data_IF_347284450628
#
_entry.id   IF_347284450628
#
_cell.length_a   1.000
_cell.length_b   1.000
_cell.length_c   1.000
_cell.angle_alpha   90.00
_cell.angle_beta   90.00
_cell.angle_gamma   90.00
#
_symmetry.space_group_name_H-M   'P 1'
#
loop_
_entity.id
_entity.type
_entity.pdbx_description
1 polymer ?
#
# COMPACT_ATOMS: atom_id res chain seq x y z
N UNK A 1 23.53 22.84 44.63
CA UNK A 1 22.62 21.83 45.65
C UNK A 1 22.08 20.85 45.36
N UNK A 2 22.45 19.95 44.05
CA UNK A 2 21.42 18.60 43.54
C UNK A 2 21.16 17.43 44.32
N UNK A 3 20.19 16.56 44.56
CA UNK A 3 19.97 15.22 45.05
C UNK A 3 20.74 14.86 44.63
N UNK A 4 21.22 13.35 44.58
CA UNK A 4 21.96 12.45 44.26
C UNK A 4 21.01 11.64 43.41
N UNK A 5 21.28 11.16 42.45
CA UNK A 5 20.25 10.11 41.29
C UNK A 5 20.21 8.59 42.51
N UNK A 6 19.27 8.13 42.61
CA UNK A 6 19.30 6.89 42.75
C UNK A 6 19.63 5.80 41.53
N UNK A 7 19.79 4.44 42.29
CA UNK A 7 20.46 3.91 41.58
C UNK A 7 18.95 2.61 41.21
N UNK A 8 19.10 2.28 39.90
CA UNK A 8 18.31 1.05 39.15
C UNK A 8 18.08 0.10 40.44
N UNK A 9 16.57 -0.87 39.98
CA UNK A 9 16.87 -2.13 41.09
C UNK A 9 17.24 -3.28 40.27
N UNK A 10 17.77 -4.12 40.76
CA UNK A 10 18.36 -5.27 40.05
C UNK A 10 17.07 -6.47 39.29
N UNK A 11 17.42 -6.99 38.27
CA UNK A 11 16.15 -7.53 37.89
C UNK A 11 15.96 -9.08 38.62
N UNK A 12 14.67 -8.95 38.83
CA UNK A 12 13.93 -10.05 39.82
C UNK A 12 14.33 -10.94 39.07
N UNK A 13 14.63 -13.00 39.67
CA UNK A 13 15.21 -13.98 38.83
C UNK A 13 13.31 -14.32 38.75
N UNK A 14 13.08 -15.08 37.11
CA UNK A 14 12.43 -15.59 36.84
C UNK A 14 11.51 -16.79 37.09
N UNK A 15 10.39 -17.23 37.77
CA UNK A 15 9.86 -18.66 38.32
C UNK A 15 10.29 -19.57 37.00
N UNK A 16 10.80 -20.70 37.55
CA UNK A 16 10.79 -22.22 36.68
C UNK A 16 9.27 -22.30 35.48
N UNK A 17 9.74 -22.24 33.95
CA UNK A 17 8.97 -22.96 33.33
C UNK A 17 8.04 -23.83 33.84
N UNK A 18 7.11 -24.41 34.42
CA UNK A 18 6.35 -25.51 34.15
C UNK A 18 5.51 -25.36 33.26
N UNK A 19 5.83 -26.56 31.96
CA UNK A 19 4.61 -27.35 30.70
C UNK A 19 3.22 -27.26 31.24
N UNK A 20 2.38 -26.46 30.89
CA UNK A 20 0.63 -27.40 30.94
C UNK A 20 0.48 -28.16 30.72
N UNK A 21 -0.16 -29.62 31.31
CA UNK A 21 -0.48 -30.30 30.73
C UNK A 21 -1.22 -30.65 29.21
N UNK A 22 -0.59 -31.48 28.68
CA UNK A 22 -1.41 -31.71 27.41
C UNK A 22 -2.85 -31.90 27.13
N UNK A 23 -3.88 -31.52 26.14
CA UNK A 23 -4.91 -32.34 26.29
C UNK A 23 -5.18 -33.71 25.62
N UNK A 24 -5.74 -34.17 26.41
CA UNK A 24 -5.99 -35.59 25.82
C UNK A 24 -6.71 -36.07 24.43
N UNK A 25 -5.65 -36.99 23.82
CA UNK A 25 -6.04 -37.47 22.16
C UNK A 25 -7.75 -37.45 22.14
N UNK A 26 -8.05 -36.57 20.77
CA UNK A 26 -9.65 -36.59 20.37
C UNK A 26 -9.07 -36.71 19.25
N UNK A 27 -9.45 -37.68 18.34
CA UNK A 27 -8.85 -37.88 17.04
C UNK A 27 -10.35 -37.07 16.26
N UNK A 28 -9.91 -36.54 15.09
CA UNK A 28 -11.12 -35.68 14.11
C UNK A 28 -11.70 -36.68 13.32
N UNK A 29 -12.74 -36.89 13.81
CA UNK A 29 -13.50 -38.24 12.46
C UNK A 29 -13.19 -38.07 11.02
N UNK A 30 -12.17 -38.84 10.58
CA UNK A 30 -11.60 -39.44 9.22
C UNK A 30 -13.24 -39.37 8.45
N UNK A 31 -13.36 -38.05 7.57
CA UNK A 31 -14.50 -38.11 6.66
C UNK A 31 -14.09 -36.68 5.69
N UNK A 32 -13.91 -36.57 4.86
CA UNK A 32 -13.59 -35.73 3.81
C UNK A 32 -14.96 -35.18 3.39
N UNK A 33 -15.62 -33.86 3.52
CA UNK A 33 -17.02 -33.67 2.72
C UNK A 33 -17.11 -33.89 1.44
N UNK A 34 -18.20 -34.32 0.81
CA UNK A 34 -18.25 -34.75 -0.37
C UNK A 34 -18.22 -33.62 -1.29
N UNK A 35 -17.19 -33.58 -2.32
CA UNK A 35 -17.26 -32.73 -3.59
C UNK A 35 -18.53 -32.31 -3.78
N UNK A 36 -19.10 -30.81 -3.60
CA UNK A 36 -19.68 -30.79 -4.87
C UNK A 36 -20.06 -31.19 -6.33
N UNK A 37 -20.77 -32.31 -6.41
CA UNK A 37 -20.97 -33.15 -8.08
C UNK A 37 -20.78 -31.83 -9.04
N UNK A 38 -20.40 -32.58 -9.76
CA UNK A 38 -20.17 -31.46 -10.82
C UNK A 38 -21.10 -31.60 -12.18
N UNK A 39 -22.29 -30.59 -11.81
CA UNK A 39 -22.94 -30.12 -12.87
C UNK A 39 -23.18 -28.93 -13.66
N UNK A 40 -22.36 -28.92 -14.50
CA UNK A 40 -22.09 -28.55 -15.53
C UNK A 40 -23.82 -27.55 -15.95
N UNK A 41 -23.64 -26.36 -15.99
CA UNK A 41 -25.38 -25.67 -16.37
C UNK A 41 -25.44 -25.82 -17.71
N UNK A 42 -26.60 -25.96 -18.02
CA UNK A 42 -26.92 -25.99 -19.52
C UNK A 42 -26.43 -25.37 -20.35
N UNK A 43 -25.90 -25.35 -21.46
CA UNK A 43 -25.70 -23.76 -22.03
C UNK A 43 -26.98 -23.59 -22.70
N UNK A 44 -27.18 -22.13 -21.69
CA UNK A 44 -28.48 -21.35 -22.06
C UNK A 44 -28.05 -20.35 -23.42
N UNK A 45 -28.94 -20.68 -24.51
CA UNK A 45 -28.59 -19.52 -25.29
C UNK A 45 -28.80 -18.10 -25.06
N UNK A 46 -28.36 -17.12 -25.30
CA UNK A 46 -28.43 -15.88 -25.23
C UNK A 46 -29.79 -15.65 -25.42
N UNK A 47 -30.51 -14.62 -24.90
CA UNK A 47 -31.72 -13.93 -25.09
C UNK A 47 -31.14 -12.85 -26.17
N UNK A 48 -32.28 -12.85 -27.32
CA UNK A 48 -32.30 -11.53 -28.44
C UNK A 48 -32.16 -10.52 -27.78
N UNK A 49 -31.56 -9.88 -27.86
CA UNK A 49 -31.54 -8.32 -27.68
C UNK A 49 -32.37 -7.40 -27.54
N UNK A 50 -33.26 -7.10 -26.31
CA UNK A 50 -34.29 -6.57 -25.95
C UNK A 50 -34.00 -5.55 -26.16
N UNK A 51 -34.97 -4.39 -26.62
CA UNK A 51 -34.96 -2.73 -27.13
C UNK A 51 -34.18 -2.13 -26.05
N UNK A 52 -34.00 -1.06 -25.97
CA UNK A 52 -33.51 0.10 -24.77
C UNK A 52 -34.62 -0.12 -23.93
N UNK A 53 -34.92 0.25 -22.17
CA UNK A 53 -35.87 0.68 -21.64
C UNK A 53 -36.02 1.73 -22.36
N UNK A 54 -37.16 2.45 -21.91
CA UNK A 54 -37.83 4.16 -22.47
C UNK A 54 -37.19 5.15 -21.30
N UNK A 55 -36.60 5.51 -21.78
CA UNK A 55 -36.12 7.03 -21.31
C UNK A 55 -36.72 7.38 -20.01
N UNK A 56 -36.83 6.83 -18.73
CA UNK A 56 -37.28 7.29 -17.97
C UNK A 56 -36.18 8.08 -16.58
N UNK A 57 -36.59 9.34 -16.93
CA UNK A 57 -35.87 10.26 -15.83
C UNK A 57 -35.29 9.86 -15.39
N UNK A 58 -33.65 10.66 -15.65
CA UNK A 58 -32.59 10.92 -15.05
C UNK A 58 -33.02 11.15 -13.80
N UNK A 59 -31.89 10.74 -12.70
CA UNK A 59 -32.46 10.88 -11.28
C UNK A 59 -31.62 12.01 -11.00
N UNK A 60 -31.92 13.05 -10.16
CA UNK A 60 -31.63 14.80 -10.40
C UNK A 60 -30.63 14.75 -10.07
N UNK A 61 -29.74 15.45 -10.65
CA UNK A 61 -28.00 15.04 -10.93
C UNK A 61 -27.56 15.76 -9.39
N UNK A 62 -27.07 14.43 -9.05
CA UNK A 62 -26.27 14.56 -7.89
C UNK A 62 -25.53 15.84 -7.71
N UNK A 63 -25.76 16.82 -6.67
CA UNK A 63 -24.71 17.61 -6.44
C UNK A 63 -23.41 17.64 -6.78
N UNK A 64 -22.79 17.92 -7.80
CA UNK A 64 -21.75 17.59 -8.12
C UNK A 64 -20.58 18.58 -7.78
N UNK A 65 -20.68 17.90 -6.81
CA UNK A 65 -19.03 18.57 -5.74
C UNK A 65 -17.71 18.56 -7.15
N UNK A 66 -17.42 19.86 -6.80
CA UNK A 66 -16.58 20.40 -8.01
C UNK A 66 -15.33 20.38 -6.88
N UNK A 67 -14.31 19.32 -6.98
CA UNK A 67 -13.12 19.32 -5.94
C UNK A 67 -11.76 20.06 -7.35
N UNK A 68 -11.68 20.65 -8.23
CA UNK A 68 -10.79 21.50 -8.99
C UNK A 68 -10.52 22.13 -8.55
N UNK A 69 -8.82 21.68 -8.54
CA UNK A 69 -7.56 23.32 -7.71
C UNK A 69 -8.25 22.97 -6.60
N UNK A 70 -8.82 21.77 -5.65
CA UNK A 70 -8.93 22.11 -4.36
C UNK A 70 -7.52 21.70 -3.32
N UNK A 71 -6.91 20.67 -4.53
CA UNK A 71 -5.26 20.72 -3.44
C UNK A 71 -4.26 21.29 -5.22
N UNK A 72 -3.02 21.42 -4.68
CA UNK A 72 -1.78 21.90 -5.60
C UNK A 72 -1.19 20.83 -6.02
N UNK A 73 -0.95 19.61 -4.99
CA UNK A 73 -0.32 18.47 -5.41
C UNK A 73 -0.74 17.49 -4.78
N UNK A 74 -0.50 16.00 -5.27
CA UNK A 74 -0.66 14.77 -4.28
C UNK A 74 0.54 14.07 -4.32
N UNK A 75 0.69 13.39 -3.16
CA UNK A 75 1.82 12.61 -2.60
C UNK A 75 1.17 11.53 -2.16
N UNK A 76 1.14 10.27 -3.31
CA UNK A 76 0.90 8.94 -3.61
C UNK A 76 1.66 7.87 -2.43
N UNK A 77 1.28 7.19 -1.61
CA UNK A 77 1.73 5.99 -0.88
C UNK A 77 0.75 4.69 -0.77
N UNK A 78 1.89 3.73 -0.93
CA UNK A 78 0.88 2.04 -0.97
C UNK A 78 1.41 1.28 -2.07
N UNK A 79 0.48 0.63 -2.47
CA UNK A 79 1.05 -0.82 -2.83
C UNK A 79 0.84 -0.74 -4.41
N UNK A 80 0.33 -2.10 -5.00
CA UNK A 80 -0.06 -2.38 -6.34
C UNK A 80 -0.89 -1.55 -6.45
N UNK A 81 -2.09 -1.42 -5.79
CA UNK A 81 -3.32 -0.25 -6.18
C UNK A 81 -3.10 0.40 -6.67
N UNK A 82 -2.00 1.36 -6.30
CA UNK A 82 -1.81 3.13 -6.19
C UNK A 82 -0.14 3.10 -6.99
N UNK A 83 0.46 1.81 -7.34
CA UNK A 83 1.97 2.03 -7.83
C UNK A 83 1.70 2.43 -9.42
N UNK A 84 1.90 3.34 -9.68
CA UNK A 84 2.15 4.21 -11.58
C UNK A 84 2.99 3.40 -12.03
N UNK A 85 4.01 2.77 -11.55
CA UNK A 85 5.14 2.28 -12.17
C UNK A 85 6.60 1.96 -11.48
N UNK A 86 6.98 2.29 -10.44
CA UNK A 86 7.88 2.13 -9.57
C UNK A 86 8.23 0.56 -9.67
N UNK A 87 7.67 -0.22 -9.08
CA UNK A 87 7.96 -1.43 -9.16
C UNK A 87 8.97 -1.91 -10.74
N UNK A 88 7.92 -1.82 -11.72
CA UNK A 88 8.70 -1.98 -12.91
C UNK A 88 10.42 -1.26 -13.23
N UNK A 89 10.29 0.19 -12.76
CA UNK A 89 11.52 0.70 -12.89
C UNK A 89 12.64 0.34 -12.17
N UNK A 90 12.33 0.09 -11.35
CA UNK A 90 13.35 -0.90 -10.02
C UNK A 90 13.81 -2.02 -10.60
N UNK A 91 13.07 -2.76 -11.71
CA UNK A 91 13.41 -4.19 -11.64
C UNK A 91 12.63 -5.01 -11.29
N UNK A 92 11.82 -5.21 -10.61
CA UNK A 92 11.03 -5.53 -9.55
C UNK A 92 9.75 -6.76 -10.58
N UNK A 93 10.09 -6.62 -11.32
CA UNK A 93 9.02 -7.90 -12.32
C UNK A 93 9.98 -8.99 -12.60
N UNK A 94 9.91 -9.93 -12.78
CA UNK A 94 10.62 -11.07 -13.64
C UNK A 94 10.07 -10.35 -15.35
N UNK A 95 10.79 -10.94 -16.16
CA UNK A 95 11.16 -10.84 -17.34
C UNK A 95 9.59 -11.28 -17.44
N UNK A 96 8.57 -12.60 -17.68
CA UNK A 96 7.51 -12.76 -17.71
C UNK A 96 6.53 -12.29 -17.02
N UNK A 97 6.30 -11.32 -15.83
CA UNK A 97 5.33 -10.74 -15.39
C UNK A 97 5.46 -9.58 -15.81
N UNK A 98 6.73 -8.86 -16.42
CA UNK A 98 6.91 -7.63 -16.72
C UNK A 98 5.90 -7.72 -18.37
N UNK A 99 6.15 -9.06 -19.08
CA UNK A 99 5.60 -8.71 -20.50
C UNK A 99 4.07 -9.39 -19.91
N UNK A 100 3.79 -9.76 -19.17
CA UNK A 100 2.22 -10.16 -18.78
C UNK A 100 1.13 -8.86 -18.31
N UNK A 101 2.14 -8.40 -17.97
CA UNK A 101 1.83 -6.88 -17.17
C UNK A 101 1.49 -5.81 -18.34
N UNK A 102 2.59 -5.60 -18.95
CA UNK A 102 3.54 -4.67 -20.45
C UNK A 102 1.72 -5.05 -21.65
N UNK A 103 1.32 -6.52 -21.27
CA UNK A 103 0.37 -6.83 -22.67
C UNK A 103 -1.33 -6.26 -22.28
N UNK A 104 -1.52 -5.80 -20.49
CA UNK A 104 -2.37 -5.47 -20.00
C UNK A 104 -2.52 -3.51 -19.86
N UNK A 105 -1.09 -3.27 -20.33
CA UNK A 105 -1.48 -2.14 -20.17
C UNK A 105 -1.82 -1.20 -21.67
N UNK A 106 -3.17 -1.78 -21.98
CA UNK A 106 -4.09 -1.53 -23.45
C UNK A 106 -4.43 0.24 -23.38
N UNK A 107 -3.15 1.11 -23.00
CA UNK A 107 -3.95 2.38 -22.64
C UNK A 107 -3.50 3.29 -22.61
N UNK A 108 -3.35 4.36 -23.40
CA UNK A 108 -2.37 5.55 -23.94
C UNK A 108 -1.50 6.33 -22.39
N UNK A 109 -1.97 6.02 -20.91
CA UNK A 109 -1.17 5.90 -19.96
C UNK A 109 0.57 5.80 -19.83
N UNK A 110 1.15 6.66 -19.60
CA UNK A 110 2.55 6.31 -19.10
C UNK A 110 2.96 5.46 -17.96
N UNK A 111 3.28 4.00 -18.07
CA UNK A 111 3.67 3.07 -16.75
C UNK A 111 3.24 2.07 -17.09
N UNK A 112 3.77 0.96 -15.82
CA UNK A 112 3.41 0.07 -15.67
C UNK A 112 2.55 -0.58 -14.41
N UNK A 113 1.62 -0.31 -14.84
CA UNK A 113 0.49 -0.34 -13.80
C UNK A 113 -0.31 -1.85 -13.35
N UNK A 114 -0.05 -2.55 -12.18
CA UNK A 114 -0.83 -3.80 -12.58
C UNK A 114 -2.08 -4.20 -12.50
N UNK A 115 -2.99 -3.67 -13.05
CA UNK A 115 -4.49 -3.34 -13.85
C UNK A 115 -4.16 -3.24 -15.35
N UNK A 116 -5.47 -3.57 -16.29
CA UNK A 116 -5.54 -3.34 -17.24
C UNK A 116 -6.02 -2.45 -17.91
N UNK A 117 -6.55 -1.02 -17.04
CA UNK A 117 -6.27 0.42 -17.13
C UNK A 117 -6.13 1.26 -16.19
N UNK A 118 -6.93 2.04 -15.50
CA UNK A 118 -6.70 3.48 -14.68
C UNK A 118 -6.66 2.84 -13.63
N UNK A 119 -5.87 3.11 -12.24
CA UNK A 119 -6.06 2.69 -11.13
C UNK A 119 -7.00 4.00 -10.35
N UNK A 120 -7.83 3.76 -8.83
CA UNK A 120 -8.25 4.37 -8.15
C UNK A 120 -7.50 6.05 -8.23
N UNK A 121 -6.35 5.80 -7.90
CA UNK A 121 -5.62 7.24 -7.93
C UNK A 121 -5.45 8.40 -9.24
N UNK A 122 -5.33 7.27 -10.67
CA UNK A 122 -5.30 8.47 -11.62
C UNK A 122 -7.28 8.96 -11.56
N UNK A 123 -8.36 8.50 -11.45
CA UNK A 123 -9.53 8.53 -11.06
C UNK A 123 -9.67 10.08 -10.58
N UNK A 124 -8.83 9.90 -9.16
CA UNK A 124 -8.47 11.27 -7.79
C UNK A 124 -8.13 12.08 -8.70
N UNK A 125 -6.83 12.15 -9.34
CA UNK A 125 -6.53 13.39 -10.12
C UNK A 125 -6.87 14.02 -11.12
N UNK A 126 -8.10 13.21 -11.84
CA UNK A 126 -8.76 14.08 -13.09
C UNK A 126 -9.49 14.71 -12.31
N UNK A 127 -10.29 14.04 -11.14
CA UNK A 127 -11.38 14.83 -10.22
C UNK A 127 -10.80 16.31 -9.70
N UNK A 128 -9.33 16.06 -9.73
CA UNK A 128 -8.95 17.34 -8.68
C UNK A 128 -7.99 18.07 -9.82
N UNK A 129 -8.45 17.71 -11.16
CA UNK A 129 -7.66 18.44 -12.32
C UNK A 129 -6.12 18.71 -12.10
N UNK A 130 -5.75 17.79 -11.17
CA UNK A 130 -4.26 16.98 -11.12
C UNK A 130 -3.34 16.40 -12.27
N UNK A 131 -2.21 16.44 -13.18
CA UNK A 131 -2.07 15.24 -14.03
C UNK A 131 -1.91 13.95 -13.44
N UNK A 132 -1.82 13.03 -14.16
CA UNK A 132 -1.85 11.62 -13.67
C UNK A 132 -0.29 11.43 -12.62
N UNK A 133 0.33 10.87 -11.60
CA UNK A 133 1.10 11.50 -10.80
C UNK A 133 2.34 10.36 -11.86
N UNK A 134 3.47 10.68 -11.49
CA UNK A 134 4.53 10.10 -12.08
C UNK A 134 5.13 8.79 -10.85
N UNK A 135 5.62 7.75 -11.36
CA UNK A 135 6.50 6.88 -10.49
C UNK A 135 8.11 7.66 -9.87
N UNK A 136 8.12 7.90 -8.67
CA UNK A 136 8.89 8.37 -8.31
C UNK A 136 10.42 7.98 -8.80
N UNK A 137 10.99 6.56 -8.95
CA UNK A 137 11.79 6.11 -9.49
C UNK A 137 12.02 6.27 -10.82
N UNK A 138 11.49 7.08 -11.93
CA UNK A 138 11.27 7.90 -13.04
C UNK A 138 12.25 8.68 -13.03
N UNK A 139 13.43 8.85 -13.68
CA UNK A 139 14.80 9.82 -13.52
C UNK A 139 14.08 10.86 -14.43
N UNK A 140 13.53 10.38 -15.39
CA UNK A 140 13.20 11.65 -16.59
C UNK A 140 11.30 12.87 -15.71
N UNK A 141 10.99 12.23 -15.03
CA UNK A 141 9.61 12.58 -14.53
C UNK A 141 10.08 13.78 -13.71
N UNK A 142 8.59 14.98 -13.98
CA UNK A 142 8.22 16.14 -13.17
C UNK A 142 7.45 15.99 -12.67
N UNK A 143 7.91 16.26 -11.79
CA UNK A 143 7.47 16.26 -10.35
C UNK A 143 6.90 17.47 -9.39
N UNK A 144 6.47 18.71 -10.38
CA UNK A 144 5.39 19.90 -10.00
C UNK A 144 4.15 19.63 -9.60
N UNK A 145 3.45 18.79 -10.02
CA UNK A 145 1.74 18.46 -9.24
C UNK A 145 1.88 17.27 -8.11
N UNK A 146 2.95 16.60 -8.31
CA UNK A 146 2.68 15.53 -7.31
C UNK A 146 3.66 14.74 -7.64
N UNK A 147 3.57 13.39 -6.83
CA UNK A 147 4.34 12.23 -7.30
C UNK A 147 4.06 10.60 -6.28
N UNK A 148 3.92 9.99 -6.61
CA UNK A 148 3.61 8.55 -6.79
C UNK A 148 5.20 7.73 -5.77
N UNK A 149 4.57 7.45 -4.80
CA UNK A 149 5.79 6.56 -4.12
C UNK A 149 5.20 5.35 -4.15
N UNK A 150 4.35 4.75 -4.15
CA UNK A 150 3.55 3.59 -4.16
C UNK A 150 4.75 2.55 -4.87
N UNK A 151 4.25 1.22 -4.44
CA UNK A 151 5.49 0.23 -5.05
C UNK A 151 4.66 -1.01 -4.57
N UNK A 152 4.69 -1.57 -5.94
CA UNK A 152 3.79 -2.92 -6.42
C UNK A 152 4.33 -4.10 -5.49
N UNK A 153 3.51 -5.31 -4.43
CA UNK A 153 4.35 -5.84 -3.95
C UNK A 153 4.58 -5.39 -2.11
N UNK A 154 4.50 -4.09 -1.91
CA UNK A 154 5.55 -3.33 -0.75
C UNK A 154 4.63 -3.59 0.02
N UNK A 155 5.90 -3.71 1.46
CA UNK A 155 4.89 -4.52 2.69
C UNK A 155 5.11 -3.54 3.95
N UNK A 156 4.03 -3.25 4.68
CA UNK A 156 3.92 -2.46 5.74
C UNK A 156 5.24 -2.33 6.70
N UNK A 157 5.79 -3.90 6.91
CA UNK A 157 6.83 -4.17 7.58
C UNK A 157 8.04 -4.06 7.08
N UNK A 158 8.81 -4.11 7.31
CA UNK A 158 10.92 -4.03 6.61
C UNK A 158 11.18 -5.81 6.33
N UNK A 159 11.57 -5.39 5.15
CA UNK A 159 12.66 -6.94 4.65
C UNK A 159 12.91 -7.84 5.65
N UNK A 160 13.76 -6.83 6.80
CA UNK A 160 14.42 -7.57 7.81
C UNK A 160 13.23 -8.49 9.00
N UNK A 161 11.96 -7.81 8.73
CA UNK A 161 11.15 -8.65 9.44
C UNK A 161 10.72 -10.26 9.05
N UNK A 162 10.68 -9.83 7.28
CA UNK A 162 10.31 -11.17 6.33
C UNK A 162 11.48 -12.17 6.61
N UNK A 163 12.57 -11.44 6.36
CA UNK A 163 14.01 -12.81 6.64
C UNK A 163 14.29 -13.70 8.03
N UNK A 164 13.36 -13.13 8.97
CA UNK A 164 13.24 -13.78 10.09
C UNK A 164 12.56 -15.03 10.19
N UNK A 165 11.36 -15.00 9.78
CA UNK A 165 10.33 -15.82 9.66
C UNK A 165 9.73 -16.47 8.28
N UNK A 166 10.61 -16.26 7.28
CA UNK A 166 10.05 -16.77 6.03
C UNK A 166 11.36 -17.52 5.39
N UNK A 167 11.23 -19.03 5.65
CA UNK A 167 12.11 -19.64 4.60
C UNK A 167 12.02 -19.25 3.19
N UNK A 168 13.09 -18.77 2.35
CA UNK A 168 13.45 -18.31 1.07
C UNK A 168 12.45 -19.09 -0.42
N UNK A 169 12.03 -19.77 -0.10
CA UNK A 169 11.31 -20.50 -0.61
C UNK A 169 9.78 -20.55 -0.56
N UNK A 170 9.21 -20.06 0.66
CA UNK A 170 7.53 -20.06 0.88
C UNK A 170 7.08 -18.45 0.51
N UNK A 171 7.74 -17.50 -0.04
CA UNK A 171 7.11 -16.39 -0.47
C UNK A 171 6.41 -16.66 -1.78
N UNK A 172 5.07 -16.29 -1.55
CA UNK A 172 4.15 -16.49 -2.79
C UNK A 172 3.81 -14.95 -3.82
N UNK A 173 4.92 -13.99 -3.75
CA UNK A 173 5.59 -12.76 -3.84
C UNK A 173 6.63 -13.14 -4.96
N UNK A 174 6.32 -12.23 -5.88
CA UNK A 174 7.65 -12.30 -7.36
C UNK A 174 8.97 -11.58 -6.64
N UNK A 175 8.67 -10.81 -5.58
CA UNK A 175 10.51 -10.39 -5.30
C UNK A 175 10.74 -11.21 -3.46
N UNK A 176 12.17 -11.84 -3.71
CA UNK A 176 12.14 -12.36 -2.40
C UNK A 176 12.37 -11.66 -1.05
N UNK A 177 12.79 -9.90 -1.60
CA UNK A 177 12.80 -8.91 -0.57
C UNK A 177 11.74 -7.76 -1.00
N UNK A 178 10.87 -8.00 0.01
CA UNK A 178 9.90 -6.69 -0.04
C UNK A 178 10.93 -4.95 -0.11
N UNK A 179 10.06 -4.43 -0.99
CA UNK A 179 10.37 -2.96 -0.55
C UNK A 179 9.33 -2.67 0.52
N UNK A 180 9.63 -1.43 1.59
CA UNK A 180 8.69 -1.44 2.62
C UNK A 180 8.15 0.04 2.30
N UNK A 181 7.18 -0.07 3.29
CA UNK A 181 7.21 1.68 3.95
C UNK A 181 7.93 2.68 4.13
N UNK A 182 8.58 1.85 4.39
CA UNK A 182 10.11 2.53 5.20
C UNK A 182 10.56 3.33 3.48
N UNK A 183 10.80 1.79 3.07
CA UNK A 183 11.27 2.95 1.31
C UNK A 183 10.85 4.03 1.11
N UNK A 184 9.31 3.59 0.73
CA UNK A 184 8.45 5.21 0.30
C UNK A 184 8.59 6.17 0.93
N UNK A 185 8.65 6.09 2.71
CA UNK A 185 8.88 7.28 3.19
C UNK A 185 9.97 7.86 3.16
N UNK A 186 11.21 6.99 2.80
CA UNK A 186 12.57 7.92 2.67
C UNK A 186 12.75 8.02 1.18
N UNK A 187 12.07 7.87 0.27
CA UNK A 187 11.96 8.69 -0.87
C UNK A 187 11.05 10.03 -1.08
N UNK A 188 9.94 9.94 0.20
CA UNK A 188 9.23 11.11 -0.25
C UNK A 188 10.30 12.20 0.48
N UNK A 189 11.22 11.60 1.93
CA UNK A 189 11.63 12.66 2.67
C UNK A 189 13.07 13.16 1.69
N UNK A 190 13.57 12.08 0.81
CA UNK A 190 14.54 12.51 -0.21
C UNK A 190 14.37 13.48 -1.04
N UNK A 191 12.62 13.19 -1.71
CA UNK A 191 12.20 14.09 -2.64
C UNK A 191 11.77 15.40 -2.14
N UNK A 192 11.70 15.48 -0.64
CA UNK A 192 11.45 17.10 -0.26
C UNK A 192 12.81 17.84 -0.07
N UNK A 193 13.71 17.04 0.10
CA UNK A 193 14.95 17.36 0.15
C UNK A 193 15.80 17.89 -0.30
N UNK A 194 15.61 17.47 -1.95
CA UNK A 194 16.29 17.43 -3.05
C UNK A 194 15.66 18.04 -3.97
N UNK A 195 14.05 18.21 -4.11
CA UNK A 195 13.47 18.63 -4.92
C UNK A 195 12.20 19.54 -4.51
N UNK A 196 11.42 19.07 -3.87
CA UNK A 196 10.34 19.84 -3.22
C UNK A 196 10.08 20.79 -2.80
N UNK A 197 11.36 20.88 -1.91
CA UNK A 197 11.38 22.36 -0.84
C UNK A 197 13.20 23.10 -1.21
N UNK A 198 13.77 22.24 -2.24
CA UNK A 198 15.25 22.81 -2.13
C UNK A 198 15.14 24.03 -2.78
N UNK A 199 15.97 25.00 -1.69
CA UNK A 199 16.12 26.22 -1.76
C UNK A 199 14.73 27.27 -1.89
N UNK A 200 13.74 26.44 -0.93
CA UNK A 200 12.89 27.19 -0.50
C UNK A 200 12.81 27.39 1.00
N UNK A 201 12.44 28.24 1.45
CA UNK A 201 12.73 28.30 3.00
C UNK A 201 11.55 27.46 3.95
N UNK A 202 11.48 27.47 4.92
CA UNK A 202 10.59 26.01 5.14
C UNK A 202 9.44 26.41 5.26
N UNK A 203 9.43 27.34 6.06
CA UNK A 203 8.09 28.65 6.45
C UNK A 203 7.02 28.56 4.34
N UNK A 204 7.71 28.55 3.48
CA UNK A 204 7.24 28.96 2.25
C UNK A 204 6.72 27.49 2.12
N UNK A 205 7.65 26.35 2.01
CA UNK A 205 7.78 25.07 1.75
C UNK A 205 6.56 24.44 2.51
N UNK A 206 6.50 24.63 3.61
CA UNK A 206 5.33 24.16 4.59
C UNK A 206 4.08 24.84 4.01
N UNK A 207 3.76 25.77 3.72
CA UNK A 207 2.37 26.53 3.01
C UNK A 207 2.43 26.04 1.85
N UNK A 208 3.13 25.28 1.10
CA UNK A 208 3.19 24.52 -0.38
C UNK A 208 2.43 23.24 0.15
N UNK A 209 2.94 22.97 1.13
CA UNK A 209 2.54 21.47 1.66
C UNK A 209 1.34 21.13 2.07
N UNK A 210 0.79 22.15 2.84
CA UNK A 210 -0.71 22.79 3.91
C UNK A 210 -1.67 22.55 2.49
N UNK A 211 -1.63 23.19 1.12
CA UNK A 211 -2.32 22.45 -0.10
C UNK A 211 -1.80 21.25 -0.48
N UNK A 212 -1.54 20.49 -0.49
CA UNK A 212 -1.05 19.03 -0.98
C UNK A 212 -2.11 18.15 -0.26
N UNK A 213 -2.29 17.17 -1.22
CA UNK A 213 -3.57 16.05 -0.56
C UNK A 213 -2.26 14.69 -0.21
N UNK A 214 -2.40 13.88 0.80
CA UNK A 214 -1.93 12.71 0.79
C UNK A 214 -2.47 11.59 0.57
N UNK A 215 -2.57 10.82 -0.01
CA UNK A 215 -2.84 9.96 -0.22
C UNK A 215 -2.44 8.60 0.13
N UNK A 216 -2.85 7.84 1.09
CA UNK A 216 -2.21 6.45 1.54
C UNK A 216 -2.81 5.20 1.55
N UNK A 217 -2.27 4.73 -0.06
CA UNK A 217 -3.29 3.67 -0.14
C UNK A 217 -3.38 2.33 0.35
N UNK A 218 -3.45 0.96 -0.27
CA UNK A 218 -3.37 0.10 0.37
C UNK A 218 -2.20 -0.54 1.17
N UNK A 219 -1.92 -1.07 2.18
CA UNK A 219 -1.00 -1.56 2.79
C UNK A 219 -1.24 -2.88 3.91
N UNK A 220 -0.48 -3.25 3.80
CA UNK A 220 -1.09 -4.57 4.26
C UNK A 220 -1.15 -6.16 4.34
N UNK A 221 -2.38 -6.13 2.92
CA UNK A 221 -2.57 -7.48 2.23
C UNK A 221 -1.10 -8.25 2.01
N UNK A 222 -0.16 -7.29 1.44
CA UNK A 222 0.82 -7.60 1.17
C UNK A 222 2.25 -8.23 1.96
N UNK A 223 1.63 -7.95 3.15
CA UNK A 223 2.51 -8.70 4.48
C UNK A 223 1.91 -9.78 5.23
N UNK A 224 0.36 -9.89 4.65
CA UNK A 224 -0.48 -11.19 5.10
C UNK A 224 0.16 -12.39 3.72
N UNK A 225 0.17 -11.65 2.50
CA UNK A 225 0.28 -12.77 1.28
C UNK A 225 1.92 -13.72 1.59
N UNK A 226 2.93 -12.79 1.91
CA UNK A 226 4.24 -13.60 2.58
C UNK A 226 4.25 -13.97 3.95
N UNK A 227 3.61 -13.90 4.81
CA UNK A 227 3.29 -14.45 5.65
C UNK A 227 2.33 -16.14 5.79
N UNK A 228 2.18 -16.08 4.78
CA UNK A 228 0.98 -17.23 4.25
C UNK A 228 1.43 -18.78 5.21
N UNK A 229 1.46 -19.42 6.00
CA UNK A 229 1.63 -20.70 6.52
C UNK A 229 2.84 -20.14 7.13
N UNK A 230 2.84 -19.37 7.78
CA UNK A 230 3.70 -18.90 8.86
C UNK A 230 3.81 -18.90 10.29
N UNK A 231 4.41 -19.37 11.49
CA UNK A 231 3.75 -19.28 12.59
C UNK A 231 3.66 -17.93 13.18
N UNK A 232 4.07 -16.56 12.88
CA UNK A 232 3.75 -15.39 13.26
C UNK A 232 2.50 -15.55 13.41
N UNK A 233 2.67 -14.33 14.58
CA UNK A 233 1.49 -14.64 15.47
C UNK A 233 0.62 -12.86 14.94
N UNK A 234 -1.20 -13.25 14.33
CA UNK A 234 -1.52 -11.65 13.35
C UNK A 234 -1.23 -10.87 14.94
N UNK A 235 -1.60 -11.11 16.21
CA UNK A 235 -1.40 -9.95 16.43
C UNK A 235 -0.35 -8.60 16.56
N UNK A 236 1.24 -9.21 15.96
CA UNK A 236 2.80 -8.80 16.57
C UNK A 236 2.36 -8.38 14.53
N UNK A 237 1.72 -9.02 14.18
CA UNK A 237 1.49 -7.91 12.62
C UNK A 237 0.78 -7.44 12.60
N UNK A 238 -0.34 -6.91 12.89
CA UNK A 238 -1.23 -6.23 13.57
C UNK A 238 -0.82 -4.87 14.11
N UNK A 239 -0.46 -5.07 15.21
CA UNK A 239 0.43 -3.84 16.24
C UNK A 239 2.03 -3.10 15.34
N UNK A 240 2.64 -4.25 14.75
CA UNK A 240 3.57 -3.85 13.82
C UNK A 240 3.21 -2.96 12.10
N UNK A 241 2.41 -3.26 12.22
CA UNK A 241 2.02 -2.87 10.59
C UNK A 241 1.17 -1.38 11.51
N UNK A 242 0.29 -1.07 11.82
CA UNK A 242 -0.68 -0.37 12.20
C UNK A 242 0.51 0.98 13.01
N UNK A 243 1.98 0.56 13.93
CA UNK A 243 3.04 1.50 14.21
C UNK A 243 3.61 1.89 12.89
N UNK A 244 3.68 1.26 11.90
CA UNK A 244 5.08 2.03 10.65
C UNK A 244 3.82 2.79 9.52
N UNK A 245 1.91 2.39 9.96
CA UNK A 245 1.09 3.40 9.14
C UNK A 245 1.37 4.87 9.99
N UNK A 246 0.74 4.55 10.99
CA UNK A 246 1.21 5.50 11.98
C UNK A 246 2.06 6.71 11.86
N UNK A 247 3.22 5.78 11.79
CA UNK A 247 5.10 6.87 11.08
C UNK A 247 4.36 7.59 9.73
N UNK A 248 4.16 6.95 8.72
CA UNK A 248 3.62 7.45 7.75
C UNK A 248 2.74 8.64 8.12
N UNK A 249 1.56 8.54 8.65
CA UNK A 249 0.95 9.58 8.58
C UNK A 249 1.46 10.58 9.69
N UNK A 250 2.67 10.35 10.53
CA UNK A 250 2.87 11.35 11.42
C UNK A 250 3.52 12.21 10.65
N UNK A 251 4.24 11.72 9.62
CA UNK A 251 5.55 12.53 8.81
C UNK A 251 4.59 13.39 7.61
N UNK A 252 3.87 12.82 7.03
CA UNK A 252 3.03 13.50 6.47
C UNK A 252 2.03 14.98 7.03
N UNK A 253 1.93 14.54 8.07
CA UNK A 253 0.80 15.41 9.02
C UNK A 253 2.01 16.74 9.34
N UNK A 254 3.26 16.44 10.00
CA UNK A 254 4.31 17.35 10.41
C UNK A 254 4.83 18.06 9.64
N UNK A 255 4.80 17.67 7.88
CA UNK A 255 5.21 18.64 6.84
C UNK A 255 3.93 19.74 6.70
N UNK A 256 2.58 19.38 7.13
CA UNK A 256 1.64 20.19 6.58
C UNK A 256 1.12 21.19 8.16
N UNK A 257 1.37 20.66 8.97
CA UNK A 257 1.22 21.92 10.33
C UNK A 257 1.90 22.93 10.59
N UNK A 258 1.60 23.52 11.45
CA UNK A 258 2.45 24.79 11.81
C UNK A 258 3.04 24.44 13.54
N UNK A 259 2.98 22.89 13.77
CA UNK A 259 3.22 22.76 15.35
C UNK A 259 3.22 21.61 15.38
N UNK A 260 4.88 21.56 16.04
CA UNK A 260 5.07 20.36 16.89
C UNK A 260 5.90 20.78 17.91
N UNK A 261 5.16 21.40 18.63
CA UNK A 261 5.55 21.59 20.36
C UNK A 261 5.50 20.60 21.23
#
# INVERSE_FOLDING_TARGET
>A
SLPPSGSPPSPGSLPPSGSPPLPSDSSPPSGSPPLPSDSSPPSGSLPPSGSPPPSGNSPPSSSQFDFKNCFSRIFAFGDSYTDTGNAQLMGGFQPFISQLFSQFSSGQLPGYRLCNGRLVIDFLCDALSIPTLRPYADSSAEFSKGVNFAIAGSTTLSTDFFTQFINKGHSLMWNANPESCDTQLNWFNKYIAEKGCKGIHEEACRGEMANSLFWIGEMGGNDYARLYGSHVLHKLLITQAVGHVHKLLRVSISLMCCTMD
#
